data_IF_220986488215
#
_entry.id   IF_220986488215
#
_cell.length_a   1.000
_cell.length_b   1.000
_cell.length_c   1.000
_cell.angle_alpha   90.00
_cell.angle_beta   90.00
_cell.angle_gamma   90.00
#
_symmetry.space_group_name_H-M   'P 1'
#
loop_
_entity.id
_entity.type
_entity.pdbx_description
1 polymer ?
#
# COMPACT_ATOMS: atom_id res chain seq x y z
N UNK A 1 -2.84 3.29 -11.62
CA UNK A 1 -2.47 2.99 -10.04
C UNK A 1 -1.67 1.38 -10.39
N UNK A 2 -1.52 1.25 -9.91
CA UNK A 2 -0.46 -0.49 -9.65
C UNK A 2 -1.08 -1.25 -9.76
N UNK A 3 -2.75 -1.18 -9.42
CA UNK A 3 -3.71 -2.10 -9.50
C UNK A 3 -3.92 -3.55 -8.37
N UNK A 4 -2.63 -3.28 -7.63
CA UNK A 4 -2.75 -4.30 -6.79
C UNK A 4 -4.23 -4.47 -6.02
N UNK A 5 -5.14 -3.38 -5.55
CA UNK A 5 -5.75 -2.88 -4.87
C UNK A 5 -7.05 -2.61 -5.61
N UNK A 6 -7.94 -2.51 -5.58
CA UNK A 6 -9.39 -2.24 -5.74
C UNK A 6 -10.05 -1.47 -4.91
N UNK A 7 -10.61 -0.30 -5.07
CA UNK A 7 -11.67 0.26 -4.52
C UNK A 7 -12.89 0.34 -4.82
N UNK A 8 -14.18 0.48 -4.55
CA UNK A 8 -15.70 0.32 -4.64
C UNK A 8 -16.07 1.85 -5.14
N UNK A 9 -15.97 1.83 -6.89
CA UNK A 9 -16.59 2.91 -7.21
C UNK A 9 -17.73 3.41 -6.69
N UNK A 10 -17.69 4.82 -6.29
CA UNK A 10 -18.29 5.66 -6.24
C UNK A 10 -18.89 6.87 -6.94
N UNK A 11 -18.52 7.20 -7.61
CA UNK A 11 -18.97 8.31 -9.04
C UNK A 11 -18.24 7.93 -10.14
N UNK A 12 -18.61 8.27 -10.96
CA UNK A 12 -17.58 8.83 -12.41
C UNK A 12 -16.66 9.60 -12.01
N UNK A 13 -15.34 9.10 -12.89
CA UNK A 13 -14.11 9.59 -12.12
C UNK A 13 -13.81 10.77 -13.52
N UNK A 14 -14.71 10.69 -14.73
CA UNK A 14 -14.88 11.97 -15.60
C UNK A 14 -15.95 11.74 -16.65
N UNK A 15 -16.64 12.61 -17.22
CA UNK A 15 -17.54 12.77 -18.49
C UNK A 15 -16.72 12.17 -19.81
N UNK A 16 -15.44 12.50 -19.76
CA UNK A 16 -14.64 12.14 -21.24
C UNK A 16 -13.80 11.07 -21.45
N UNK A 17 -13.70 10.38 -19.74
CA UNK A 17 -13.02 8.83 -19.56
C UNK A 17 -13.74 7.59 -19.60
N UNK A 18 -14.75 7.24 -20.22
CA UNK A 18 -15.74 5.89 -20.01
C UNK A 18 -14.86 5.42 -18.96
N UNK A 19 -15.12 4.93 -18.30
CA UNK A 19 -14.57 3.59 -16.79
C UNK A 19 -13.82 4.23 -15.91
N UNK A 20 -13.35 5.52 -16.22
CA UNK A 20 -12.41 6.05 -15.05
C UNK A 20 -13.09 6.28 -13.87
N UNK A 21 -12.39 5.87 -12.80
CA UNK A 21 -12.85 5.72 -11.50
C UNK A 21 -11.87 6.67 -10.74
N UNK A 22 -12.02 7.72 -9.94
CA UNK A 22 -10.69 8.43 -8.85
C UNK A 22 -11.41 8.06 -7.73
N UNK A 23 -10.27 7.60 -6.74
CA UNK A 23 -10.23 7.14 -5.02
C UNK A 23 -11.10 8.58 -4.29
N UNK A 24 -12.08 9.05 -4.76
CA UNK A 24 -13.11 10.07 -4.18
C UNK A 24 -13.06 10.30 -2.65
N UNK A 25 -13.15 9.08 -1.89
CA UNK A 25 -13.43 8.76 -0.35
C UNK A 25 -11.50 9.22 0.42
N UNK A 26 -10.64 8.48 -0.22
CA UNK A 26 -9.31 9.19 0.31
C UNK A 26 -9.14 10.25 -0.23
N UNK A 27 -9.83 11.03 -1.25
CA UNK A 27 -9.36 12.47 -1.11
C UNK A 27 -10.20 13.43 -0.25
N UNK A 28 -11.37 12.81 0.06
CA UNK A 28 -12.03 13.45 0.96
C UNK A 28 -11.96 13.46 2.45
N UNK A 29 -11.33 12.50 2.55
CA UNK A 29 -10.06 12.18 3.89
C UNK A 29 -9.20 12.92 3.78
N UNK A 30 -8.32 13.39 2.87
CA UNK A 30 -7.46 14.27 2.33
C UNK A 30 -7.99 15.94 3.05
N UNK A 31 -8.93 16.10 2.18
CA UNK A 31 -9.31 17.39 2.67
C UNK A 31 -10.06 17.66 3.69
N UNK A 32 -10.34 16.81 4.37
CA UNK A 32 -10.71 16.81 6.14
C UNK A 32 -9.25 17.07 6.81
N UNK A 33 -8.32 16.39 6.33
CA UNK A 33 -7.08 16.15 7.04
C UNK A 33 -6.19 17.92 7.11
N UNK A 34 -6.55 18.21 5.98
CA UNK A 34 -6.00 19.62 5.19
C UNK A 34 -6.25 20.71 6.27
N UNK A 35 -8.25 20.75 6.71
CA UNK A 35 -8.79 21.70 6.93
C UNK A 35 -8.36 21.53 8.84
N UNK A 36 -7.93 20.18 9.19
CA UNK A 36 -7.49 19.97 10.60
C UNK A 36 -6.13 20.52 10.80
N UNK A 37 -5.66 20.30 9.65
CA UNK A 37 -3.99 21.29 9.94
C UNK A 37 -4.04 22.64 9.88
N UNK A 38 -4.73 23.01 9.22
CA UNK A 38 -5.56 24.34 8.74
C UNK A 38 -5.48 24.64 10.22
N UNK A 39 -6.59 24.55 10.93
CA UNK A 39 -7.56 25.07 12.17
C UNK A 39 -6.22 24.53 13.23
N UNK A 40 -4.93 23.86 13.32
CA UNK A 40 -4.12 23.65 13.83
C UNK A 40 -2.67 24.93 14.34
N UNK A 41 -3.16 25.18 13.00
CA UNK A 41 -2.36 26.73 12.54
C UNK A 41 -2.96 27.95 13.63
N UNK A 42 -4.33 27.60 13.15
CA UNK A 42 -5.03 29.17 13.96
C UNK A 42 -5.33 29.14 15.27
N UNK A 43 -5.01 27.58 16.28
CA UNK A 43 -5.14 27.45 17.50
C UNK A 43 -3.43 27.79 17.91
N UNK A 44 -2.81 27.24 17.59
CA UNK A 44 -1.16 27.71 17.44
C UNK A 44 -1.14 29.36 17.69
N UNK A 45 -1.36 30.30 16.63
CA UNK A 45 -1.52 31.71 16.71
C UNK A 45 -2.15 32.02 17.53
N UNK A 46 -3.10 31.45 18.17
CA UNK A 46 -4.42 32.24 19.10
C UNK A 46 -3.73 32.16 20.40
N UNK A 47 -2.79 30.56 20.88
CA UNK A 47 -2.25 30.56 21.95
C UNK A 47 -0.64 31.53 22.07
N UNK A 48 -0.32 31.35 20.89
CA UNK A 48 0.61 32.71 21.11
C UNK A 48 0.28 33.56 21.26
N UNK A 49 -0.82 34.65 20.84
CA UNK A 49 -0.72 35.92 20.98
C UNK A 49 -1.65 35.82 22.10
N UNK A 50 -2.08 34.60 23.26
CA UNK A 50 -2.54 35.12 24.37
C UNK A 50 -1.06 35.65 25.63
N UNK A 51 -1.71 36.50 26.51
CA UNK A 51 -1.15 36.71 27.93
C UNK A 51 -1.01 35.41 28.85
N UNK A 52 -0.03 35.32 29.69
CA UNK A 52 -0.02 34.40 30.89
C UNK A 52 -1.04 33.83 31.70
N UNK A 53 -1.63 33.33 32.05
CA UNK A 53 -2.90 33.35 32.44
C UNK A 53 -4.50 34.13 31.92
N UNK A 54 -4.36 34.80 30.92
CA UNK A 54 -5.58 35.01 30.39
C UNK A 54 -5.51 35.09 28.47
N UNK A 55 -6.03 34.60 27.89
CA UNK A 55 -5.77 34.29 26.46
C UNK A 55 -7.29 34.59 26.34
N UNK A 56 -7.39 36.14 25.91
CA UNK A 56 -8.80 36.51 25.05
C UNK A 56 -8.69 35.51 23.69
N UNK A 57 -8.13 35.29 22.96
CA UNK A 57 -8.32 34.38 21.69
C UNK A 57 -8.80 32.78 22.22
N UNK A 58 -9.21 31.78 23.53
CA UNK A 58 -9.42 31.00 23.96
C UNK A 58 -11.04 30.43 23.14
N UNK A 59 -11.94 31.55 22.87
CA UNK A 59 -13.18 31.30 22.24
C UNK A 59 -12.67 30.48 20.79
N UNK A 60 -11.84 31.11 20.01
CA UNK A 60 -11.45 30.40 18.88
C UNK A 60 -10.62 29.21 19.19
N UNK A 61 -9.31 28.93 19.71
CA UNK A 61 -9.15 27.59 20.59
C UNK A 61 -9.98 26.84 20.77
N UNK A 62 -11.25 26.61 21.66
CA UNK A 62 -12.52 26.21 21.79
C UNK A 62 -13.23 25.73 20.19
N UNK A 63 -13.45 26.52 19.25
CA UNK A 63 -14.05 26.64 18.01
C UNK A 63 -13.43 25.72 17.45
N UNK A 64 -12.10 26.30 16.64
CA UNK A 64 -11.28 25.17 15.95
C UNK A 64 -10.74 23.87 16.15
N UNK A 65 -11.00 23.71 17.71
CA UNK A 65 -10.93 22.34 18.23
C UNK A 65 -11.76 21.21 18.41
N UNK A 66 -13.12 22.12 18.56
CA UNK A 66 -14.40 21.37 18.56
C UNK A 66 -14.85 20.90 16.81
N UNK A 67 -14.63 21.66 16.38
CA UNK A 67 -14.47 21.58 14.63
C UNK A 67 -13.15 20.66 13.97
N UNK A 68 -12.21 20.58 14.58
CA UNK A 68 -11.53 19.72 14.42
C UNK A 68 -11.94 17.95 14.76
N UNK A 69 -12.27 18.09 15.91
CA UNK A 69 -12.74 16.78 16.72
C UNK A 69 -14.08 15.89 15.65
N UNK A 70 -14.86 17.28 15.76
CA UNK A 70 -16.15 16.50 14.84
C UNK A 70 -16.10 16.01 13.24
N UNK A 71 -15.28 16.66 12.56
CA UNK A 71 -14.58 16.97 11.31
C UNK A 71 -13.80 15.54 11.46
N UNK A 72 -13.36 15.10 11.99
CA UNK A 72 -11.94 14.06 11.70
C UNK A 72 -12.94 12.77 12.16
N UNK A 73 -13.98 12.95 13.32
CA UNK A 73 -14.43 11.48 13.59
C UNK A 73 -15.64 11.24 12.40
N UNK A 74 -16.21 12.39 11.82
CA UNK A 74 -17.03 11.85 10.58
C UNK A 74 -16.22 11.46 9.27
N UNK A 75 -14.94 12.21 9.57
CA UNK A 75 -14.44 11.94 8.25
C UNK A 75 -13.67 10.06 8.09
N UNK A 76 -13.30 9.59 9.18
CA UNK A 76 -13.02 8.51 9.60
C UNK A 76 -14.50 7.69 9.63
N UNK A 77 -15.00 7.28 9.56
CA UNK A 77 -16.50 6.96 9.58
C UNK A 77 -16.71 6.81 8.11
N UNK A 78 -16.61 7.75 7.48
CA UNK A 78 -16.98 8.01 5.99
C UNK A 78 -15.68 6.78 5.15
N UNK A 79 -14.69 7.40 5.81
CA UNK A 79 -13.28 5.99 5.07
C UNK A 79 -13.85 4.95 5.53
N UNK A 80 -14.03 4.22 7.10
CA UNK A 80 -14.03 2.95 6.82
C UNK A 80 -15.18 2.61 5.88
N UNK A 81 -16.33 2.68 6.43
CA UNK A 81 -17.72 2.44 5.59
C UNK A 81 -17.76 2.63 3.97
N UNK A 82 -17.23 3.51 3.62
CA UNK A 82 -17.32 3.43 2.21
C UNK A 82 -15.74 3.52 1.27
N UNK A 83 -14.55 2.52 1.98
CA UNK A 83 -13.64 2.52 1.02
C UNK A 83 -12.92 1.39 2.12
N UNK A 84 -12.83 1.27 3.10
CA UNK A 84 -11.53 0.58 4.07
C UNK A 84 -12.36 -0.90 4.09
N UNK A 85 -13.91 -1.06 4.49
CA UNK A 85 -14.60 -2.29 4.43
C UNK A 85 -14.57 -3.10 3.38
N UNK A 86 -14.76 -2.19 2.01
CA UNK A 86 -14.82 -2.46 0.72
C UNK A 86 -13.43 -2.80 -0.35
N UNK A 87 -12.39 -2.62 0.61
CA UNK A 87 -11.15 -2.64 -0.44
C UNK A 87 -11.18 -4.15 -0.53
N UNK A 88 -10.54 -4.61 -1.68
CA UNK A 88 -10.42 -6.06 -2.15
C UNK A 88 -9.15 -5.60 -2.90
N UNK A 89 -8.60 -6.72 -2.63
CA UNK A 89 -6.90 -7.34 -3.77
C UNK A 89 -7.44 -7.95 -4.54
N UNK A 90 -6.44 -7.31 -5.92
CA UNK A 90 -5.97 -8.10 -7.00
C UNK A 90 -5.49 -8.95 -6.97
N UNK A 91 -5.61 -10.44 -6.33
CA UNK A 91 -4.83 -11.36 -5.94
C UNK A 91 -4.36 -12.20 -7.49
N UNK A 92 -5.02 -12.16 -8.25
CA UNK A 92 -4.64 -12.49 -9.90
C UNK A 92 -3.20 -11.69 -10.92
N UNK A 93 -3.55 -10.40 -10.02
CA UNK A 93 -2.39 -9.37 -10.66
C UNK A 93 -1.25 -9.32 -9.30
N UNK A 94 -1.89 -9.23 -8.38
CA UNK A 94 -0.45 -9.38 -7.20
C UNK A 94 0.66 -10.75 -7.34
N UNK A 95 -0.24 -11.76 -7.96
CA UNK A 95 0.28 -13.23 -7.97
C UNK A 95 1.26 -12.98 -9.18
N UNK A 96 1.02 -12.35 -10.69
CA UNK A 96 1.21 -12.17 -11.74
C UNK A 96 2.64 -11.18 -11.40
N UNK A 97 2.47 -10.20 -10.44
CA UNK A 97 3.66 -9.30 -9.89
C UNK A 97 4.79 -10.15 -9.34
N UNK A 98 4.30 -10.93 -8.46
CA UNK A 98 5.44 -12.00 -7.76
C UNK A 98 6.24 -13.02 -8.85
N UNK A 99 5.59 -13.32 -9.20
CA UNK A 99 5.93 -14.69 -10.23
C UNK A 99 6.77 -13.95 -11.14
N UNK A 100 7.03 -12.64 -12.10
CA UNK A 100 7.74 -12.12 -12.90
C UNK A 100 8.64 -11.27 -12.10
N UNK A 101 8.89 -11.01 -10.94
CA UNK A 101 10.06 -10.03 -9.86
C UNK A 101 11.16 -11.39 -9.68
N UNK A 102 12.01 -10.36 -10.50
CA UNK A 102 13.50 -10.79 -10.18
C UNK A 102 13.51 -11.17 -8.82
N UNK A 103 13.17 -10.52 -8.11
CA UNK A 103 13.43 -10.57 -6.51
C UNK A 103 13.11 -11.83 -6.22
N UNK A 104 12.27 -12.95 -6.47
CA UNK A 104 12.22 -14.29 -6.37
C UNK A 104 13.50 -15.34 -6.16
N UNK A 105 13.99 -14.81 -7.03
CA UNK A 105 15.27 -15.49 -6.99
C UNK A 105 15.68 -15.75 -5.85
N UNK A 106 15.81 -14.73 -4.62
CA UNK A 106 16.68 -14.90 -3.15
C UNK A 106 15.85 -15.68 -2.41
N UNK A 107 14.39 -16.12 -2.78
CA UNK A 107 13.71 -17.42 -2.23
C UNK A 107 14.28 -18.61 -2.44
N UNK A 108 14.72 -18.92 -3.49
CA UNK A 108 15.00 -19.86 -4.33
C UNK A 108 16.68 -19.98 -3.92
N UNK A 109 17.08 -18.99 -3.75
CA UNK A 109 19.06 -19.09 -3.02
C UNK A 109 19.80 -20.22 -2.15
N UNK A 110 18.66 -20.97 -1.21
CA UNK A 110 19.06 -21.66 -0.63
C UNK A 110 19.22 -23.09 -1.32
N UNK A 111 18.23 -23.18 -2.07
CA UNK A 111 18.25 -24.89 -2.74
C UNK A 111 19.35 -25.24 -3.68
N UNK A 112 19.33 -23.67 -4.54
CA UNK A 112 20.19 -23.83 -5.93
C UNK A 112 21.60 -22.78 -5.64
N UNK A 113 21.67 -22.16 -4.82
CA UNK A 113 23.17 -21.96 -4.54
C UNK A 113 23.38 -20.61 -4.95
N UNK A 114 24.18 -19.78 -4.79
CA UNK A 114 24.57 -18.12 -5.24
C UNK A 114 24.78 -18.62 -7.11
N UNK A 115 25.74 -19.43 -6.95
CA UNK A 115 26.34 -19.21 -8.45
C UNK A 115 25.40 -19.18 -9.10
N UNK A 116 24.64 -20.45 -9.41
CA UNK A 116 23.23 -20.92 -9.64
C UNK A 116 22.34 -19.64 -10.02
N UNK A 117 21.84 -18.92 -9.07
CA UNK A 117 20.94 -18.38 -8.90
C UNK A 117 21.66 -16.53 -9.30
N UNK A 118 22.41 -16.62 -9.05
CA UNK A 118 23.09 -15.09 -10.15
C UNK A 118 23.02 -15.10 -10.92
N UNK A 119 23.66 -16.73 -11.71
CA UNK A 119 23.39 -16.70 -13.37
C UNK A 119 22.09 -16.62 -14.44
N UNK A 120 21.07 -17.29 -13.13
CA UNK A 120 19.63 -17.40 -13.91
C UNK A 120 19.12 -15.95 -13.67
N UNK A 121 19.71 -15.46 -12.27
CA UNK A 121 18.98 -13.97 -12.28
C UNK A 121 19.37 -12.97 -13.48
N UNK A 122 20.50 -12.88 -14.24
CA UNK A 122 21.56 -12.10 -15.30
C UNK A 122 20.53 -12.85 -16.41
N UNK A 123 20.92 -14.18 -16.80
CA UNK A 123 19.79 -14.99 -17.80
C UNK A 123 17.95 -13.75 -18.35
N UNK A 124 17.49 -13.86 -17.36
CA UNK A 124 16.50 -13.23 -16.99
C UNK A 124 16.59 -11.81 -16.97
N UNK A 125 17.21 -11.14 -16.54
CA UNK A 125 17.40 -9.39 -17.19
C UNK A 125 17.78 -9.68 -18.54
N UNK A 126 18.45 -10.06 -19.38
CA UNK A 126 19.29 -10.06 -20.51
C UNK A 126 18.06 -10.57 -21.37
N UNK A 127 17.13 -11.78 -21.07
CA UNK A 127 16.23 -12.31 -22.12
C UNK A 127 14.40 -12.11 -22.02
N UNK A 128 14.51 -11.18 -20.43
CA UNK A 128 13.12 -10.86 -20.08
C UNK A 128 12.23 -12.38 -19.92
N UNK A 129 13.01 -13.06 -19.62
CA UNK A 129 12.06 -14.32 -19.30
C UNK A 129 11.84 -14.33 -17.74
N UNK A 130 10.82 -14.72 -17.35
CA UNK A 130 10.69 -14.71 -15.82
C UNK A 130 11.52 -16.25 -15.40
N UNK A 131 12.24 -15.68 -13.96
CA UNK A 131 13.27 -16.12 -13.50
C UNK A 131 12.51 -17.95 -13.15
N UNK A 132 11.38 -18.13 -13.00
CA UNK A 132 10.78 -19.30 -12.49
C UNK A 132 10.88 -20.19 -14.43
N UNK A 133 10.31 -19.22 -15.00
CA UNK A 133 10.32 -20.23 -16.24
C UNK A 133 11.90 -20.45 -16.74
N UNK A 134 13.02 -19.97 -16.85
CA UNK A 134 14.07 -20.41 -16.37
C UNK A 134 14.49 -21.32 -15.48
N UNK A 135 14.30 -21.42 -14.91
CA UNK A 135 14.28 -22.59 -13.75
C UNK A 135 13.57 -23.53 -13.88
N UNK A 136 12.42 -23.63 -14.35
CA UNK A 136 11.45 -25.06 -14.98
C UNK A 136 12.45 -25.53 -16.55
N UNK A 137 12.78 -24.69 -17.39
CA UNK A 137 13.22 -24.96 -18.47
C UNK A 137 14.73 -25.75 -18.49
N UNK A 138 15.59 -24.97 -17.25
CA UNK A 138 16.50 -25.81 -17.36
C UNK A 138 16.29 -27.37 -16.35
N UNK A 139 15.29 -27.38 -15.61
CA UNK A 139 14.90 -28.65 -14.86
C UNK A 139 15.79 -28.21 -13.29
N UNK A 140 16.00 -27.66 -12.71
CA UNK A 140 16.81 -27.11 -11.41
C UNK A 140 15.91 -27.61 -10.54
N UNK A 141 14.84 -27.32 -10.49
CA UNK A 141 14.04 -27.95 -9.01
C UNK A 141 12.61 -27.99 -9.41
N UNK A 142 11.96 -29.37 -9.35
CA UNK A 142 10.61 -29.64 -9.70
C UNK A 142 9.89 -28.72 -8.96
N UNK A 143 8.44 -29.11 -9.80
CA UNK A 143 7.27 -28.52 -9.56
C UNK A 143 7.01 -28.13 -8.15
N UNK A 144 6.70 -29.39 -7.59
CA UNK A 144 6.41 -29.61 -5.72
C UNK A 144 7.09 -28.58 -5.10
N UNK A 145 8.76 -28.45 -5.30
CA UNK A 145 9.52 -27.94 -4.16
C UNK A 145 9.09 -26.16 -4.70
N UNK A 146 9.02 -25.37 -6.30
CA UNK A 146 8.72 -24.82 -6.20
C UNK A 146 7.49 -24.47 -5.87
N UNK A 147 6.53 -25.29 -5.79
CA UNK A 147 5.01 -24.55 -5.11
C UNK A 147 5.53 -24.52 -3.65
N UNK A 148 6.56 -25.49 -3.15
CA UNK A 148 6.17 -25.42 -1.45
C UNK A 148 7.26 -24.00 -1.01
N UNK A 149 8.19 -24.05 -1.85
CA UNK A 149 9.38 -22.34 -1.75
C UNK A 149 8.69 -21.06 -2.10
N UNK A 150 7.99 -21.22 -2.77
CA UNK A 150 6.60 -20.04 -3.36
C UNK A 150 5.34 -20.25 -2.40
N UNK A 151 4.73 -20.77 -1.85
CA UNK A 151 4.07 -20.47 -1.22
C UNK A 151 4.24 -19.50 -0.22
N UNK A 152 3.19 -18.22 0.06
CA UNK A 152 3.22 -17.18 0.59
C UNK A 152 3.81 -16.86 2.20
N UNK A 153 3.16 -18.02 2.95
CA UNK A 153 3.61 -18.40 4.42
C UNK A 153 5.43 -18.67 4.42
N UNK A 154 5.91 -19.88 3.29
CA UNK A 154 7.16 -19.73 3.41
C UNK A 154 8.09 -18.55 3.12
N UNK A 155 7.27 -17.50 2.09
CA UNK A 155 8.48 -16.68 1.62
C UNK A 155 8.25 -15.92 3.07
N UNK A 156 7.17 -15.45 3.93
CA UNK A 156 7.24 -14.92 4.75
C UNK A 156 7.46 -14.88 5.94
N UNK A 157 7.77 -16.31 6.34
CA UNK A 157 8.43 -17.02 7.54
C UNK A 157 9.22 -18.38 6.56
N UNK A 158 10.22 -17.79 6.52
CA UNK A 158 11.40 -18.74 5.53
C UNK A 158 11.58 -19.83 6.62
N UNK A 159 11.89 -20.76 6.43
CA UNK A 159 12.26 -22.09 7.01
C UNK A 159 13.83 -22.06 7.63
N UNK A 160 14.13 -21.77 8.52
CA UNK A 160 15.34 -21.75 8.71
C UNK A 160 16.45 -23.26 8.14
N UNK A 161 16.85 -23.15 6.87
CA UNK A 161 17.64 -24.58 6.50
C UNK A 161 18.77 -24.33 7.76
N UNK A 162 18.69 -25.61 8.26
CA UNK A 162 20.08 -26.07 8.77
C UNK A 162 21.33 -25.84 8.12
N UNK A 163 22.18 -25.10 8.27
CA UNK A 163 23.59 -25.19 7.25
C UNK A 163 24.52 -26.82 8.04
#
# INVERSE_FOLDING_TARGET
>A
GIGEIQLEPRQPGSSIMPGKVNPVIPEAMNFACYQIIANDLAITLAAEGGQLQLNAFEPLIALKLFESIELLGKAMQMLNEKCIQNIRANAAHCQHLVDNSIGIITVLNPYLGYETTTRIAKMANESGQSVLALIKAEGLLSDEILADVLAVHNMVQPKQHAA
#
